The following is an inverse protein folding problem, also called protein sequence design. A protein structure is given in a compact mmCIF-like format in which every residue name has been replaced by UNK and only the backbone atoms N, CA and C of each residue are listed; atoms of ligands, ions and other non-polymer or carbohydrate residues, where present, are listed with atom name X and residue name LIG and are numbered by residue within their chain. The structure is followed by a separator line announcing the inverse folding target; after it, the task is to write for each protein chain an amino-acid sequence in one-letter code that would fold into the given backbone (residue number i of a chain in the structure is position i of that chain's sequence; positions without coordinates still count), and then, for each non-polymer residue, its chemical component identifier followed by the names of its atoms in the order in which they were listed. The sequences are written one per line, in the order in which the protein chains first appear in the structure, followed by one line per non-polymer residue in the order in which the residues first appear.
data_IF_049433469181
#
_entry.id   IF_049433469181
#
_cell.length_a   1.000
_cell.length_b   1.000
_cell.length_c   1.000
_cell.angle_alpha   90.00
_cell.angle_beta   90.00
_cell.angle_gamma   90.00
#
_symmetry.space_group_name_H-M   'P 1'
#
loop_
_entity.id
_entity.type
_entity.pdbx_description
1 polymer ?
#
# COMPACT_ATOMS: atom_id res chain seq x y z
N UNK A 1 -5.24 -21.48 -18.59
CA UNK A 1 -4.11 -21.59 -18.40
C UNK A 1 -3.68 -21.26 -17.32
N UNK A 2 -3.39 -22.05 -15.78
CA UNK A 2 -2.55 -21.66 -15.05
C UNK A 2 -1.10 -21.30 -15.24
N UNK A 3 -1.02 -19.52 -14.38
CA UNK A 3 0.17 -19.15 -15.22
C UNK A 3 1.42 -19.53 -14.80
N UNK A 4 2.45 -20.44 -15.86
CA UNK A 4 3.69 -21.75 -15.50
C UNK A 4 4.83 -20.86 -14.82
N UNK A 5 4.77 -20.49 -14.12
CA UNK A 5 5.79 -19.33 -13.11
C UNK A 5 5.39 -18.73 -11.98
N UNK A 6 4.03 -19.06 -11.55
CA UNK A 6 3.40 -18.62 -10.56
C UNK A 6 4.13 -19.97 -9.13
N UNK A 7 5.08 -19.84 -8.63
CA UNK A 7 5.12 -20.87 -7.34
C UNK A 7 4.01 -20.32 -6.03
N UNK A 8 3.76 -21.67 -5.77
CA UNK A 8 3.08 -21.01 -4.64
C UNK A 8 3.78 -21.69 -3.84
N UNK A 9 4.31 -20.69 -2.33
CA UNK A 9 5.44 -20.52 -1.22
C UNK A 9 4.39 -20.67 0.04
N UNK A 10 4.84 -21.81 0.67
CA UNK A 10 4.63 -22.20 2.34
C UNK A 10 5.00 -21.19 2.98
N UNK A 11 3.90 -21.01 4.08
CA UNK A 11 3.95 -19.68 5.30
C UNK A 11 5.65 -19.61 5.47
N UNK A 12 6.43 -21.11 5.75
CA UNK A 12 7.77 -20.96 6.23
C UNK A 12 8.22 -20.50 5.14
N UNK A 13 8.30 -20.87 4.32
CA UNK A 13 8.81 -20.25 2.89
C UNK A 13 8.66 -18.71 2.52
N UNK A 14 7.68 -17.67 2.96
CA UNK A 14 7.13 -16.83 3.01
C UNK A 14 8.38 -15.84 4.28
N UNK A 15 8.21 -16.76 5.28
CA UNK A 15 9.14 -16.36 6.42
C UNK A 15 10.28 -16.42 6.34
N UNK A 16 10.89 -16.92 6.21
CA UNK A 16 12.43 -17.03 5.59
C UNK A 16 12.81 -16.42 4.41
N UNK A 17 12.10 -16.52 3.46
CA UNK A 17 12.41 -15.42 2.28
C UNK A 17 12.49 -13.87 2.92
N UNK A 18 11.04 -13.38 3.66
CA UNK A 18 10.85 -12.43 4.66
C UNK A 18 12.16 -11.86 5.24
N UNK A 19 13.14 -13.08 6.50
CA UNK A 19 13.71 -12.65 7.15
C UNK A 19 14.93 -12.70 6.11
N UNK A 20 15.25 -13.10 5.18
CA UNK A 20 16.54 -12.74 4.50
C UNK A 20 16.48 -11.31 3.88
N UNK A 21 15.38 -10.85 3.51
CA UNK A 21 14.93 -9.34 2.87
C UNK A 21 15.62 -8.04 3.98
N UNK A 22 15.23 -8.52 5.14
CA UNK A 22 15.40 -7.68 6.10
C UNK A 22 16.88 -8.06 6.42
N UNK A 23 17.43 -9.15 6.85
CA UNK A 23 18.57 -9.05 7.06
C UNK A 23 19.87 -8.34 6.05
N UNK A 24 19.31 -8.66 4.95
CA UNK A 24 19.96 -8.11 3.52
C UNK A 24 20.04 -6.04 3.97
N UNK A 25 18.73 -5.83 3.88
CA UNK A 25 18.16 -4.04 4.27
C UNK A 25 18.42 -3.50 5.41
N UNK A 26 18.28 -4.51 6.10
CA UNK A 26 18.05 -3.67 7.90
C UNK A 26 18.94 -4.17 8.81
N UNK A 27 19.83 -3.01 9.11
CA UNK A 27 20.24 -3.74 10.31
C UNK A 27 20.44 -4.53 11.85
N UNK A 28 20.98 -4.77 12.35
CA UNK A 28 20.67 -6.01 13.18
C UNK A 28 20.39 -5.00 14.33
N UNK A 29 19.58 -3.93 14.39
CA UNK A 29 19.56 -3.53 15.91
C UNK A 29 18.18 -2.79 15.86
N UNK A 30 17.16 -2.92 14.51
CA UNK A 30 16.04 -2.53 14.16
C UNK A 30 15.45 -3.01 15.27
N UNK A 31 14.34 -2.65 16.09
CA UNK A 31 13.14 -3.55 17.29
C UNK A 31 12.37 -4.00 16.29
N UNK A 32 11.67 -5.31 16.29
CA UNK A 32 10.76 -5.73 15.81
C UNK A 32 9.66 -6.18 16.83
N UNK A 33 8.31 -5.81 16.99
CA UNK A 33 7.88 -5.36 14.64
C UNK A 33 8.37 -3.99 15.02
N UNK A 34 8.25 -3.54 13.12
CA UNK A 34 8.66 -1.91 13.59
C UNK A 34 7.42 -0.98 13.69
N UNK A 35 8.10 0.21 14.17
CA UNK A 35 6.86 1.04 14.49
C UNK A 35 6.32 2.01 13.14
N UNK A 36 5.59 0.98 12.35
CA UNK A 36 5.51 1.74 10.89
C UNK A 36 5.14 3.19 11.37
N UNK A 37 3.68 3.45 12.14
CA UNK A 37 3.12 4.30 12.09
C UNK A 37 3.92 5.50 12.47
N UNK A 38 4.80 5.48 13.70
CA UNK A 38 5.57 6.43 13.72
C UNK A 38 6.72 6.50 12.54
N UNK A 39 6.92 5.83 11.92
CA UNK A 39 8.09 5.98 10.13
C UNK A 39 6.86 7.16 9.90
N UNK A 40 6.28 6.36 9.52
CA UNK A 40 5.30 7.39 8.33
C UNK A 40 5.12 8.51 9.04
N UNK A 41 4.47 8.91 10.11
CA UNK A 41 3.94 10.12 10.86
C UNK A 41 5.00 11.34 10.66
N UNK A 42 6.56 10.69 10.72
CA UNK A 42 7.47 11.58 10.75
C UNK A 42 7.98 12.21 9.05
N UNK A 43 6.97 11.59 7.93
CA UNK A 43 7.31 11.58 6.31
C UNK A 43 6.78 12.78 5.81
N UNK A 44 7.55 13.33 5.56
CA UNK A 44 7.59 15.09 4.78
C UNK A 44 6.06 14.83 4.14
N UNK A 45 5.26 13.76 3.33
CA UNK A 45 4.32 13.57 2.60
C UNK A 45 2.83 13.42 3.40
N UNK A 46 3.09 13.25 4.44
CA UNK A 46 2.14 12.66 5.70
C UNK A 46 1.83 13.69 6.49
N UNK A 47 0.18 14.17 6.79
CA UNK A 47 0.21 15.10 7.69
C UNK A 47 -0.19 14.51 9.18
N UNK A 48 -1.25 13.15 8.93
CA UNK A 48 -1.56 12.73 9.87
C UNK A 48 -1.73 11.32 9.37
N UNK A 49 -2.39 10.24 10.28
CA UNK A 49 -3.17 9.14 10.36
C UNK A 49 -3.78 9.34 11.82
N UNK A 50 -5.31 9.32 10.76
CA UNK A 50 -6.58 9.77 11.33
C UNK A 50 -7.51 8.18 11.07
N UNK A 51 -7.77 8.00 12.93
CA UNK A 51 -8.66 7.10 12.88
C UNK A 51 -10.23 7.20 12.83
N UNK A 52 -10.81 6.38 12.13
CA UNK A 52 -12.55 6.57 11.42
C UNK A 52 -13.39 5.61 11.63
N UNK A 53 -14.38 5.55 12.10
CA UNK A 53 -15.39 4.94 12.40
C UNK A 53 -16.25 4.49 11.32
N UNK A 54 -16.63 2.66 11.02
CA UNK A 54 -17.13 2.04 9.80
C UNK A 54 -16.91 2.55 8.71
N UNK A 55 -14.91 2.63 8.36
CA UNK A 55 -14.50 2.68 7.57
C UNK A 55 -14.41 1.28 6.44
N UNK A 56 -14.25 0.37 6.98
CA UNK A 56 -14.68 -0.74 6.46
C UNK A 56 -15.98 -1.36 6.17
N UNK A 57 -16.50 -1.13 7.07
CA UNK A 57 -18.27 -1.58 7.35
C UNK A 57 -18.81 -0.72 6.17
N UNK A 58 -18.45 0.13 5.58
CA UNK A 58 -18.86 1.58 4.63
C UNK A 58 -18.64 1.24 3.35
N UNK A 59 -17.41 0.95 3.44
CA UNK A 59 -16.12 1.46 2.36
C UNK A 59 -15.70 0.03 1.97
N UNK A 60 -15.73 -0.96 2.37
CA UNK A 60 -15.20 -2.12 2.73
C UNK A 60 -13.61 -2.28 1.78
N UNK A 61 -13.37 -0.97 3.01
CA UNK A 61 -11.56 -0.81 3.11
C UNK A 61 -11.07 -0.47 4.35
N UNK A 62 -9.92 -1.05 4.56
CA UNK A 62 -9.79 -0.86 6.16
C UNK A 62 -8.48 0.49 6.18
N UNK A 63 -7.87 1.42 5.24
CA UNK A 63 -7.55 2.43 4.77
C UNK A 63 -7.52 2.92 3.76
N UNK A 64 -7.32 4.24 3.76
CA UNK A 64 -7.04 4.98 2.18
C UNK A 64 -6.13 6.09 3.08
N UNK A 65 -6.09 6.72 1.35
CA UNK A 65 -5.37 8.37 1.33
C UNK A 65 -6.29 9.32 0.97
N UNK A 66 -6.20 10.31 1.67
CA UNK A 66 -6.83 12.18 1.75
C UNK A 66 -5.57 13.05 0.90
N UNK A 67 -5.84 13.70 0.01
CA UNK A 67 -5.37 15.03 0.05
C UNK A 67 -5.58 16.03 0.33
N UNK A 68 -4.85 17.06 1.28
CA UNK A 68 -5.22 18.25 2.02
C UNK A 68 -4.94 19.10 1.28
N UNK A 69 -5.56 20.42 1.09
CA UNK A 69 -5.19 21.69 0.60
C UNK A 69 -3.84 22.45 0.79
N UNK A 70 -3.14 21.25 2.07
CA UNK A 70 -1.64 21.65 2.46
C UNK A 70 -0.69 21.31 1.97
N UNK A 71 -0.93 20.47 0.83
CA UNK A 71 -0.02 19.77 -0.30
C UNK A 71 0.27 17.97 0.52
N UNK A 72 -0.53 18.17 1.79
CA UNK A 72 -0.06 16.57 2.19
C UNK A 72 -1.43 15.60 2.18
N UNK A 73 -1.07 14.38 2.65
CA UNK A 73 -2.04 13.45 2.64
C UNK A 73 -2.34 13.05 4.06
N UNK A 74 -3.39 13.08 4.52
CA UNK A 74 -3.81 12.04 5.13
C UNK A 74 -3.56 10.80 5.28
N UNK A 75 -3.50 9.78 6.10
CA UNK A 75 -4.11 8.11 6.02
C UNK A 75 -5.08 8.32 6.99
N UNK A 76 -6.43 7.68 6.62
CA UNK A 76 -7.72 7.10 7.35
C UNK A 76 -7.56 5.77 7.26
N UNK A 77 -7.87 5.45 8.53
CA UNK A 77 -7.95 4.00 9.05
C UNK A 77 -8.85 3.58 9.91
N UNK A 78 -9.34 2.73 9.25
CA UNK A 78 -10.72 2.25 10.48
C UNK A 78 -10.06 2.47 11.60
N UNK A 79 -11.51 2.74 12.71
CA UNK A 79 -11.40 2.91 14.19
C UNK A 79 -11.05 1.57 14.76
N UNK A 80 -12.11 0.47 14.47
CA UNK A 80 -11.46 -0.94 15.14
C UNK A 80 -10.33 -1.72 14.52
N UNK A 81 -10.09 -1.54 12.90
CA UNK A 81 -8.48 -2.33 12.67
C UNK A 81 -7.54 -1.50 13.41
N UNK A 82 -7.64 0.41 13.77
CA UNK A 82 -6.48 0.63 14.24
C UNK A 82 -6.36 -0.05 15.78
N UNK A 83 -7.61 -0.06 16.76
CA UNK A 83 -7.27 0.43 18.09
C UNK A 83 -7.62 -1.43 18.15
N UNK A 84 -8.03 -2.48 17.26
CA UNK A 84 -7.90 -3.74 18.17
C UNK A 84 -7.49 -4.62 17.20
N UNK A 85 -6.89 -4.29 16.04
CA UNK A 85 -6.31 -4.94 14.90
C UNK A 85 -4.40 -4.45 14.39
N UNK A 86 -3.65 -4.25 15.45
CA UNK A 86 -2.17 -3.72 15.08
C UNK A 86 -1.58 -4.13 14.06
N UNK A 87 -0.83 -5.33 13.98
CA UNK A 87 -1.08 -6.35 12.83
C UNK A 87 -1.44 -5.52 11.67
N UNK A 88 -2.53 -5.41 11.38
CA UNK A 88 -3.72 -5.46 10.11
C UNK A 88 -3.46 -3.72 10.01
N UNK A 89 -3.58 -3.40 11.42
CA UNK A 89 -3.66 -1.78 11.09
C UNK A 89 -1.97 -1.10 10.45
N UNK A 90 -1.08 -1.82 11.14
CA UNK A 90 0.25 -1.79 11.13
C UNK A 90 0.75 -1.79 9.15
N UNK A 91 -0.32 -2.84 8.69
CA UNK A 91 0.08 -3.59 7.10
C UNK A 91 -0.93 -2.48 6.21
N UNK A 92 -2.02 -1.51 6.69
CA UNK A 92 -2.85 -1.19 5.79
C UNK A 92 -2.14 0.37 6.00
N UNK A 93 -1.86 0.69 6.89
CA UNK A 93 -0.76 1.73 7.25
C UNK A 93 0.57 2.06 6.39
N UNK A 94 1.04 1.03 6.25
CA UNK A 94 2.34 1.05 5.20
C UNK A 94 1.96 0.58 3.71
N UNK A 95 1.11 0.41 3.69
CA UNK A 95 -0.05 -0.36 2.16
C UNK A 95 -0.12 0.99 1.79
N UNK A 96 -0.96 2.20 2.15
CA UNK A 96 -1.05 3.22 1.79
C UNK A 96 0.02 4.10 1.86
N UNK A 97 0.98 4.02 2.91
CA UNK A 97 2.08 4.77 2.69
C UNK A 97 3.14 4.44 1.56
N UNK A 98 2.77 3.31 0.99
CA UNK A 98 3.62 2.88 -0.33
C UNK A 98 2.86 3.57 -1.59
N UNK A 99 1.41 3.49 -1.59
CA UNK A 99 0.44 4.51 -2.89
C UNK A 99 1.08 5.49 -2.21
N UNK A 100 1.60 6.42 -1.52
CA UNK A 100 1.55 7.91 -1.47
C UNK A 100 3.03 8.27 -1.92
N UNK A 101 4.24 7.28 -1.92
CA UNK A 101 5.64 7.51 -2.16
C UNK A 101 5.06 6.86 -3.73
N UNK A 102 4.27 6.12 -4.13
CA UNK A 102 4.91 5.20 -5.72
C UNK A 102 3.57 6.08 -6.99
N UNK A 103 2.86 7.02 -6.08
CA UNK A 103 1.39 7.26 -7.18
C UNK A 103 1.36 8.93 -6.42
N UNK A 104 2.41 9.81 -5.86
CA UNK A 104 1.99 10.69 -5.24
C UNK A 104 1.63 11.46 -6.34
N UNK A 105 2.05 11.96 -7.60
CA UNK A 105 1.10 12.61 -8.08
C UNK A 105 -0.17 12.19 -8.42
N UNK A 106 -0.67 11.08 -8.53
CA UNK A 106 -2.10 10.92 -8.85
C UNK A 106 -3.25 10.65 -7.46
N UNK A 107 -2.55 10.86 -6.87
CA UNK A 107 -2.96 11.36 -5.31
C UNK A 107 -3.53 12.93 -4.96
N UNK A 108 -2.93 13.61 -5.83
CA UNK A 108 -3.08 15.52 -5.90
C UNK A 108 -4.48 15.42 -6.16
N UNK A 109 -5.19 15.10 -6.51
CA UNK A 109 -6.95 14.90 -6.38
C UNK A 109 -7.56 14.57 -5.34
N UNK A 110 -6.92 13.94 -5.03
CA UNK A 110 -8.62 12.84 -4.06
C UNK A 110 -8.50 13.16 -2.59
N UNK A 111 -9.37 14.02 -2.53
CA UNK A 111 -9.31 15.34 -2.02
C UNK A 111 -10.42 14.95 -0.58
N UNK A 112 -11.82 13.58 -1.17
CA UNK A 112 -12.96 12.67 -0.97
C UNK A 112 -11.96 11.24 -0.75
N UNK A 113 -12.92 11.02 -0.21
CA UNK A 113 -13.35 9.36 0.17
C UNK A 113 -13.60 8.86 -1.33
N UNK A 114 -14.51 9.45 -1.59
CA UNK A 114 -14.98 8.50 -3.19
C UNK A 114 -13.64 9.00 -4.21
N UNK A 115 -13.46 10.20 -4.06
CA UNK A 115 -11.84 10.33 -5.11
C UNK A 115 -10.98 9.29 -5.05
N UNK A 116 -10.61 9.26 -3.65
CA UNK A 116 -9.87 8.23 -3.55
C UNK A 116 -9.60 6.57 -3.54
N UNK A 117 -11.11 5.85 -3.38
CA UNK A 117 -11.93 4.79 -3.94
C UNK A 117 -11.73 4.52 -5.11
N UNK A 118 -12.51 5.41 -5.66
CA UNK A 118 -12.04 6.13 -7.42
C UNK A 118 -10.96 5.81 -8.10
N UNK A 119 -9.62 6.01 -7.69
CA UNK A 119 -8.48 6.01 -7.63
C UNK A 119 -7.99 4.69 -7.71
N UNK A 120 -8.09 3.86 -6.25
CA UNK A 120 -7.57 2.76 -5.99
C UNK A 120 -8.32 1.68 -6.96
N UNK A 121 -9.62 1.77 -7.79
CA UNK A 121 -10.52 1.17 -8.37
C UNK A 121 -9.83 1.21 -9.69
N UNK A 122 -9.19 2.48 -9.91
CA UNK A 122 -8.14 2.45 -11.23
C UNK A 122 -7.06 2.15 -11.79
N UNK A 123 -6.34 2.13 -10.37
CA UNK A 123 -5.07 1.40 -9.95
C UNK A 123 -5.29 -0.17 -10.10
N UNK A 124 -5.96 -0.69 -9.60
CA UNK A 124 -6.07 -2.10 -9.56
C UNK A 124 -6.51 -2.48 -11.02
N UNK A 125 -7.50 -1.97 -11.89
CA UNK A 125 -7.82 -1.92 -12.90
C UNK A 125 -6.62 -2.12 -14.13
N UNK A 126 -5.64 -0.91 -14.02
CA UNK A 126 -4.53 -1.03 -14.78
C UNK A 126 -3.84 -1.89 -14.46
N UNK A 127 -3.41 -2.81 -13.46
CA UNK A 127 -2.96 -3.91 -13.26
C UNK A 127 -3.33 -5.26 -13.96
N UNK A 128 -4.63 -5.12 -13.98
CA UNK A 128 -5.80 -6.24 -14.63
C UNK A 128 -5.54 -6.32 -15.78
N UNK A 129 -4.79 -5.35 -16.68
CA UNK A 129 -4.78 -5.41 -18.01
C UNK A 129 -3.89 -6.61 -18.69
N UNK A 130 -4.23 -7.59 -19.19
CA UNK A 130 -3.68 -8.45 -19.49
C UNK A 130 -2.29 -8.33 -20.64
N UNK A 131 -1.16 -8.66 -20.38
CA UNK A 131 -0.18 -8.45 -21.37
C UNK A 131 -0.65 -7.97 -23.07
N UNK A 132 -1.30 -8.79 -23.45
CA UNK A 132 -2.33 -8.87 -24.95
C UNK A 132 -2.96 -7.63 -25.18
N UNK A 133 -3.33 -6.87 -24.14
CA UNK A 133 -4.10 -5.97 -24.33
C UNK A 133 -3.06 -4.34 -23.98
N UNK A 134 -1.84 -4.45 -23.90
CA UNK A 134 -1.20 -3.19 -23.48
C UNK A 134 -0.10 -2.56 -24.44
N UNK A 135 -1.14 -2.22 -25.47
CA UNK A 135 -0.29 -1.54 -26.67
C UNK A 135 1.01 -1.06 -26.47
N UNK A 136 1.77 -1.06 -25.76
CA UNK A 136 3.62 -1.38 -25.18
C UNK A 136 3.91 -2.37 -25.03
N UNK A 137 3.55 -3.64 -24.96
CA UNK A 137 4.48 -4.67 -24.39
C UNK A 137 5.36 -5.58 -25.26
N UNK A 138 5.15 -5.09 -26.70
CA UNK A 138 6.23 -5.19 -27.48
C UNK A 138 7.35 -4.30 -27.13
N UNK A 139 7.48 -3.60 -26.57
CA UNK A 139 8.60 -2.53 -26.49
C UNK A 139 9.68 -2.80 -25.52
N UNK A 140 9.46 -4.28 -24.68
CA UNK A 140 10.17 -4.21 -23.47
C UNK A 140 10.94 -5.99 -24.15
N UNK A 141 10.56 -6.59 -25.06
CA UNK A 141 11.22 -7.54 -25.81
C UNK A 141 12.34 -7.31 -26.97
N UNK A 142 13.12 -6.23 -27.18
CA UNK A 142 14.12 -6.07 -28.03
C UNK A 142 15.27 -5.36 -27.18
N UNK A 143 16.25 -6.10 -26.53
CA UNK A 143 17.94 -5.61 -26.84
C UNK A 143 18.28 -7.24 -25.93
N UNK A 144 18.34 -7.92 -26.78
CA UNK A 144 19.68 -8.93 -26.90
C UNK A 144 21.07 -8.30 -27.64
#
# INVERSE_FOLDING_TARGET
MDPSHARKYSDREIELAALQILKEKYPDDIPMPVEIDQIVYKHKLIDDIVPIELLEDKFEVAALLLYKPNGKLDILIDEDTFDRQGARANFSIAHEFGHAVLHQELWTNCATIEDSLGLHQRIKNSYNIKPSQNPHYWRFQGHK
#
